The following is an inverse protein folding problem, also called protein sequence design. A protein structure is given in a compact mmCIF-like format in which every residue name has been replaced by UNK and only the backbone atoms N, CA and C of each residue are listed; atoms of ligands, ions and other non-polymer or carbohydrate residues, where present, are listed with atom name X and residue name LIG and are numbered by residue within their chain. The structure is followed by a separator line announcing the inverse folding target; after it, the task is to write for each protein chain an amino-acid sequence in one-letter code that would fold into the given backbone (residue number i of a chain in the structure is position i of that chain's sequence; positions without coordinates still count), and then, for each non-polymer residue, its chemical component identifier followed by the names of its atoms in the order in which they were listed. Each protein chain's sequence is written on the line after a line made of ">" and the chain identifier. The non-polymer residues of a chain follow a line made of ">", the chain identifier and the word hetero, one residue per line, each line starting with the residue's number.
data_IF_646839103624
#
_entry.id   IF_646839103624
#
_cell.length_a   1.000
_cell.length_b   1.000
_cell.length_c   1.000
_cell.angle_alpha   90.00
_cell.angle_beta   90.00
_cell.angle_gamma   90.00
#
_symmetry.space_group_name_H-M   'P 1'
#
loop_
_entity.id
_entity.type
_entity.pdbx_description
1 polymer ?
#
# COMPACT_ATOMS: atom_id res chain seq x y z
N UNK A 1 44.68 8.82 20.55
CA UNK A 1 44.33 9.60 19.82
C UNK A 1 43.81 9.71 18.34
N UNK A 2 42.48 10.08 18.22
CA UNK A 2 41.84 10.08 16.67
C UNK A 2 42.51 11.27 16.19
N UNK A 3 43.03 11.08 14.88
CA UNK A 3 43.61 11.71 13.62
C UNK A 3 42.38 12.40 13.58
N UNK A 4 42.49 13.41 12.37
CA UNK A 4 41.56 14.11 11.28
C UNK A 4 41.61 13.70 10.58
N UNK A 5 42.72 12.34 10.19
CA UNK A 5 42.27 11.37 8.87
C UNK A 5 41.43 10.44 8.85
N UNK A 6 41.84 9.81 9.96
CA UNK A 6 41.35 8.61 10.72
C UNK A 6 39.67 8.66 11.02
N UNK A 7 39.35 10.08 11.84
CA UNK A 7 37.87 10.39 11.87
C UNK A 7 37.21 10.42 10.23
N UNK A 8 37.69 11.15 9.43
CA UNK A 8 37.08 10.77 7.72
C UNK A 8 37.06 9.82 6.80
N UNK A 9 38.24 8.45 7.66
CA UNK A 9 38.25 7.67 7.07
C UNK A 9 36.56 6.77 7.45
N UNK A 10 36.28 7.35 8.71
CA UNK A 10 35.38 6.80 9.44
C UNK A 10 34.35 6.97 9.21
N UNK A 11 33.81 8.52 8.95
CA UNK A 11 32.87 9.25 8.51
C UNK A 11 32.39 8.67 6.92
N UNK A 12 33.21 8.68 5.97
CA UNK A 12 33.12 8.16 4.78
C UNK A 12 33.23 6.70 4.51
N UNK A 13 34.14 6.15 5.29
CA UNK A 13 33.51 4.20 5.32
C UNK A 13 31.90 4.13 5.89
N UNK A 14 31.49 4.77 6.72
CA UNK A 14 30.09 4.83 7.21
C UNK A 14 29.13 5.24 6.36
N UNK A 15 28.98 6.35 5.94
CA UNK A 15 28.58 7.17 4.80
C UNK A 15 28.42 5.86 3.66
N UNK A 16 29.30 5.44 3.31
CA UNK A 16 29.38 4.37 2.13
C UNK A 16 28.84 3.06 2.66
N UNK A 17 29.03 2.47 3.87
CA UNK A 17 28.34 1.59 4.04
C UNK A 17 27.01 1.59 5.06
N UNK A 18 26.55 3.19 5.14
CA UNK A 18 25.13 2.88 5.15
C UNK A 18 24.48 2.90 4.14
N UNK A 19 24.91 3.42 2.62
CA UNK A 19 23.97 3.72 1.19
C UNK A 19 23.99 2.14 1.19
N UNK A 20 25.22 0.76 1.04
CA UNK A 20 25.10 0.11 0.52
C UNK A 20 24.48 -1.40 1.43
N UNK A 21 23.92 -0.74 2.87
CA UNK A 21 23.34 -0.95 3.39
C UNK A 21 21.68 -1.31 3.13
N UNK A 22 20.82 -2.65 3.51
CA UNK A 22 19.31 -2.12 3.59
C UNK A 22 18.74 -1.12 4.43
N UNK A 23 19.30 -0.55 5.04
CA UNK A 23 19.05 0.25 6.73
C UNK A 23 18.33 1.18 5.70
N UNK A 24 18.46 2.55 5.61
CA UNK A 24 18.13 3.84 4.60
C UNK A 24 16.44 3.25 3.55
N UNK A 25 16.75 2.18 2.92
CA UNK A 25 16.39 2.08 1.92
C UNK A 25 14.86 1.32 2.64
N UNK A 26 14.84 0.75 3.57
CA UNK A 26 14.03 -0.73 4.54
C UNK A 26 12.99 0.87 5.60
N UNK A 27 13.98 1.62 6.18
CA UNK A 27 13.23 2.55 6.63
C UNK A 27 12.64 3.86 6.33
N UNK A 28 12.80 4.40 4.80
CA UNK A 28 12.30 5.05 4.23
C UNK A 28 10.71 4.17 3.90
N UNK A 29 11.23 3.35 3.68
CA UNK A 29 9.50 2.10 3.18
C UNK A 29 8.69 1.86 4.33
N UNK A 30 9.33 1.71 5.32
CA UNK A 30 8.46 1.93 6.81
C UNK A 30 7.54 3.52 7.25
N UNK A 31 8.36 4.43 6.56
CA UNK A 31 8.21 5.72 6.87
C UNK A 31 6.79 6.02 6.07
N UNK A 32 6.62 5.50 4.77
CA UNK A 32 6.03 5.61 3.93
C UNK A 32 4.57 4.40 4.15
N UNK A 33 4.63 3.37 4.97
CA UNK A 33 4.31 2.42 5.57
C UNK A 33 3.07 3.12 6.55
N UNK A 34 3.88 3.24 7.45
CA UNK A 34 3.61 4.16 8.55
C UNK A 34 2.60 5.73 8.24
N UNK A 35 3.17 6.77 7.31
CA UNK A 35 1.85 7.48 6.63
C UNK A 35 0.84 6.99 6.26
N UNK A 36 0.86 6.16 5.67
CA UNK A 36 -0.71 5.28 5.05
C UNK A 36 -1.32 4.30 5.69
N UNK A 37 -0.36 4.21 7.21
CA UNK A 37 -1.22 3.48 8.33
C UNK A 37 -2.65 3.95 9.02
N UNK A 38 -2.78 5.31 8.96
CA UNK A 38 -4.23 6.29 8.50
C UNK A 38 -5.11 5.95 7.73
N UNK A 39 -4.56 5.45 6.53
CA UNK A 39 -5.78 5.19 5.64
C UNK A 39 -6.10 4.08 5.09
N UNK A 40 -7.07 3.70 4.68
CA UNK A 40 -7.81 1.98 4.58
C UNK A 40 -6.49 1.90 3.30
N UNK A 41 -5.92 0.73 3.49
CA UNK A 41 -4.92 -0.37 2.71
C UNK A 41 -5.98 -1.18 2.16
N UNK A 42 -5.90 -1.64 1.11
CA UNK A 42 -7.04 -2.92 0.51
C UNK A 42 -5.91 -4.06 1.21
N UNK A 43 -6.49 -5.06 1.27
CA UNK A 43 -5.38 -6.66 1.41
C UNK A 43 -4.76 -7.09 0.27
N UNK A 44 -3.67 -7.85 0.84
CA UNK A 44 -2.54 -8.03 -0.53
C UNK A 44 -3.29 -9.20 -0.81
N UNK A 45 -4.19 -9.42 -2.43
CA UNK A 45 -4.93 -10.24 -2.91
C UNK A 45 -5.08 -10.00 -4.42
N UNK A 46 -5.82 -11.18 -5.25
CA UNK A 46 -5.90 -10.97 -6.26
C UNK A 46 -7.49 -9.98 -6.29
N UNK A 47 -7.09 -9.59 -7.44
CA UNK A 47 -8.57 -8.63 -7.77
C UNK A 47 -9.25 -9.73 -8.78
N UNK A 48 -10.67 -9.07 -8.40
CA UNK A 48 -12.03 -10.04 -8.60
C UNK A 48 -12.84 -9.00 -8.57
N UNK A 49 -13.70 -8.85 -10.22
CA UNK A 49 -15.13 -8.37 -10.00
C UNK A 49 -16.27 -9.11 -10.16
N UNK A 50 -17.17 -8.83 -9.33
CA UNK A 50 -18.30 -9.66 -9.13
C UNK A 50 -19.71 -8.57 -9.37
N UNK A 51 -20.78 -9.31 -10.20
CA UNK A 51 -21.80 -8.58 -10.21
C UNK A 51 -22.35 -8.76 -9.39
N UNK A 52 -23.66 -8.25 -8.60
CA UNK A 52 -24.41 -8.66 -7.38
C UNK A 52 -25.36 -7.44 -7.75
N UNK A 53 -26.34 -7.49 -6.28
CA UNK A 53 -27.54 -6.86 -6.33
C UNK A 53 -27.71 -6.49 -5.22
N UNK A 54 -27.75 -4.88 -5.25
CA UNK A 54 -27.84 -3.93 -3.53
C UNK A 54 -29.30 -4.37 -3.41
N UNK A 55 -29.35 -4.88 -2.07
CA UNK A 55 -30.59 -5.75 -1.26
C UNK A 55 -30.97 -4.53 -0.52
N UNK A 56 -30.39 -3.21 -0.17
CA UNK A 56 -30.48 -2.19 0.90
C UNK A 56 -32.19 -1.41 0.58
N UNK A 57 -32.75 -1.65 -0.61
CA UNK A 57 -34.06 -0.80 -0.91
C UNK A 57 -34.80 -2.47 -1.68
N UNK A 58 -35.83 -2.66 -1.57
CA UNK A 58 -36.90 -3.69 -2.52
C UNK A 58 -36.72 -3.38 -4.44
N UNK A 59 -35.54 -1.57 -4.57
CA UNK A 59 -35.18 -1.65 -5.98
C UNK A 59 -34.28 -2.61 -6.60
N UNK A 60 -33.70 -2.94 -6.04
CA UNK A 60 -32.54 -4.13 -6.63
C UNK A 60 -31.80 -3.59 -7.63
N UNK A 61 -31.13 -2.17 -7.56
CA UNK A 61 -29.94 -1.78 -7.95
C UNK A 61 -28.84 -2.49 -8.62
N UNK A 62 -28.06 -2.46 -9.75
CA UNK A 62 -27.20 -3.72 -10.37
C UNK A 62 -26.04 -2.82 -9.74
N UNK A 63 -25.05 -4.08 -9.24
CA UNK A 63 -23.62 -3.68 -8.92
C UNK A 63 -22.59 -4.29 -9.73
N UNK A 64 -21.83 -3.43 -9.60
CA UNK A 64 -20.52 -4.23 -10.09
C UNK A 64 -19.37 -4.10 -9.03
N UNK A 65 -19.22 -4.90 -8.27
CA UNK A 65 -18.07 -4.64 -6.91
C UNK A 65 -16.50 -5.91 -7.30
N UNK A 66 -15.90 -4.54 -6.95
CA UNK A 66 -14.58 -4.80 -6.41
C UNK A 66 -14.15 -5.37 -5.63
N UNK A 67 -13.69 -6.90 -5.70
CA UNK A 67 -13.27 -7.73 -4.44
C UNK A 67 -11.75 -7.88 -4.73
N UNK A 68 -11.17 -7.66 -3.43
CA UNK A 68 -9.61 -8.75 -3.28
C UNK A 68 -10.11 -9.43 -2.35
N UNK A 69 -9.48 -10.42 -2.55
CA UNK A 69 -9.92 -11.59 -2.32
C UNK A 69 -11.22 -12.04 -1.46
N UNK A 70 -11.24 -11.98 -0.37
CA UNK A 70 -12.51 -12.09 0.01
C UNK A 70 -13.43 -10.66 0.58
N UNK A 71 -12.43 -9.48 0.90
CA UNK A 71 -12.76 -8.28 0.69
C UNK A 71 -13.56 -7.47 -0.18
N UNK A 72 -14.45 -6.60 0.00
CA UNK A 72 -15.32 -5.78 -0.92
C UNK A 72 -14.59 -4.65 -0.85
N UNK A 73 -14.30 -3.48 -1.71
CA UNK A 73 -13.31 -2.55 -1.78
C UNK A 73 -13.32 -1.44 -2.42
N UNK A 74 -14.47 -1.52 -3.48
CA UNK A 74 -15.54 -0.86 -4.04
C UNK A 74 -16.31 -1.18 -4.71
N UNK A 75 -17.82 -0.27 -4.67
CA UNK A 75 -18.88 -0.62 -5.63
C UNK A 75 -19.22 0.74 -6.82
N UNK A 76 -19.49 -0.22 -7.72
CA UNK A 76 -19.92 0.98 -8.93
C UNK A 76 -21.15 0.19 -9.56
N UNK A 77 -21.72 1.16 -10.17
CA UNK A 77 -23.05 0.77 -10.68
C UNK A 77 -23.22 0.03 -11.84
N UNK A 78 -23.58 -0.90 -12.45
CA UNK A 78 -23.77 -1.91 -13.18
C UNK A 78 -24.46 -1.37 -14.30
N UNK A 79 -24.31 -1.11 -15.17
CA UNK A 79 -24.51 0.09 -16.56
C UNK A 79 -25.79 -1.48 -17.56
N UNK A 80 -24.81 -2.39 -17.19
CA UNK A 80 -26.22 -3.75 -18.12
C UNK A 80 -27.51 -3.57 -16.42
N UNK A 81 -27.17 -3.29 -16.28
CA UNK A 81 -28.53 -3.61 -14.87
C UNK A 81 -29.59 -1.92 -15.60
N UNK A 82 -30.99 -2.45 -15.88
CA UNK A 82 -31.54 -1.47 -16.53
C UNK A 82 -32.57 -0.49 -14.84
N UNK A 83 -31.61 -1.10 -13.38
CA UNK A 83 -31.65 -0.32 -12.51
C UNK A 83 -30.91 0.37 -11.74
#
# INVERSE_FOLDING_TARGET
>A
MLTRRDFLKFVVGGAVGTLFSPLPWRMADEMVLFSQTWTYQPPKGKEKWVYTLCQLCPGGCGLKVRKIDDRVVKIEGNQLNPV
#
